data_IF_747597163460
#
_entry.id   IF_747597163460
#
_cell.length_a   1.000
_cell.length_b   1.000
_cell.length_c   1.000
_cell.angle_alpha   90.00
_cell.angle_beta   90.00
_cell.angle_gamma   90.00
#
_symmetry.space_group_name_H-M   'P 1'
#
loop_
_entity.id
_entity.type
_entity.pdbx_description
1 polymer ?
#
# COMPACT_ATOMS: atom_id res chain seq x y z
N UNK A 1 12.60 -10.39 -24.10
CA UNK A 1 12.11 -10.72 -22.83
C UNK A 1 10.99 -9.46 -23.36
N UNK A 2 9.59 -10.14 -22.34
CA UNK A 2 8.15 -9.46 -22.87
C UNK A 2 8.16 -8.26 -21.71
N UNK A 3 7.97 -6.87 -22.48
CA UNK A 3 7.82 -5.75 -21.69
C UNK A 3 6.52 -6.09 -20.55
N UNK A 4 5.95 -6.80 -20.34
CA UNK A 4 4.67 -7.01 -19.29
C UNK A 4 5.27 -7.78 -18.89
N UNK A 5 5.89 -8.85 -18.25
CA UNK A 5 6.52 -9.94 -18.03
C UNK A 5 7.63 -9.35 -16.91
N UNK A 6 8.18 -8.08 -17.53
CA UNK A 6 9.34 -7.37 -16.90
C UNK A 6 8.47 -6.33 -16.04
N UNK A 7 7.68 -5.58 -16.43
CA UNK A 7 6.59 -4.97 -15.78
C UNK A 7 6.18 -5.59 -14.31
N UNK A 8 5.12 -6.97 -14.44
CA UNK A 8 4.90 -8.00 -13.81
C UNK A 8 6.03 -7.83 -12.36
N UNK A 9 7.16 -8.14 -13.01
CA UNK A 9 8.32 -8.56 -12.52
C UNK A 9 8.64 -7.40 -11.25
N UNK A 10 8.86 -5.90 -11.78
CA UNK A 10 9.58 -5.07 -11.26
C UNK A 10 7.95 -4.51 -10.34
N UNK A 11 6.75 -4.52 -10.59
CA UNK A 11 5.78 -3.64 -10.21
C UNK A 11 6.05 -5.20 -8.16
N UNK A 12 6.26 -6.12 -8.60
CA UNK A 12 5.73 -7.32 -7.54
C UNK A 12 6.59 -7.00 -6.49
N UNK A 13 7.84 -6.76 -7.33
CA UNK A 13 9.50 -6.53 -6.36
C UNK A 13 9.70 -5.03 -5.93
N UNK A 14 8.86 -4.21 -5.86
CA UNK A 14 8.53 -2.75 -5.33
C UNK A 14 7.26 -2.91 -4.16
N UNK A 15 6.49 -3.72 -4.72
CA UNK A 15 5.25 -3.61 -3.65
C UNK A 15 5.48 -4.63 -2.54
N UNK A 16 6.47 -6.03 -2.57
CA UNK A 16 7.10 -6.64 -1.80
C UNK A 16 8.23 -5.77 -1.11
N UNK A 17 9.14 -5.10 -1.55
CA UNK A 17 10.19 -4.43 -0.95
C UNK A 17 9.11 -3.17 -0.10
N UNK A 18 8.51 -2.69 -0.79
CA UNK A 18 7.56 -1.18 -0.03
C UNK A 18 7.05 -1.89 1.33
N UNK A 19 6.30 -3.15 1.00
CA UNK A 19 5.73 -4.11 2.38
C UNK A 19 6.77 -4.75 3.26
N UNK A 20 7.86 -4.76 3.02
CA UNK A 20 8.88 -4.97 3.80
C UNK A 20 9.56 -4.37 4.59
N UNK A 21 9.59 -2.89 4.11
CA UNK A 21 9.59 -1.59 4.46
C UNK A 21 8.73 -1.57 5.89
N UNK A 22 7.61 -1.74 5.59
CA UNK A 22 6.75 -1.41 7.00
C UNK A 22 6.70 -2.59 7.38
N UNK A 23 7.07 -3.55 7.50
CA UNK A 23 7.26 -4.58 8.24
C UNK A 23 8.31 -4.72 9.08
N UNK A 24 9.18 -4.17 8.84
CA UNK A 24 10.63 -3.83 9.91
C UNK A 24 10.05 -2.73 11.01
N UNK A 25 9.18 -1.61 10.85
CA UNK A 25 8.62 -1.16 11.19
C UNK A 25 7.74 -1.30 12.62
N UNK A 26 7.02 -2.31 12.18
CA UNK A 26 5.79 -3.09 12.85
C UNK A 26 5.90 -4.93 12.93
N UNK A 27 6.59 -5.50 13.66
CA UNK A 27 7.22 -7.09 13.34
C UNK A 27 5.85 -7.44 13.79
N UNK A 28 4.96 -7.33 15.11
CA UNK A 28 4.04 -8.12 15.68
C UNK A 28 2.50 -8.36 14.61
N UNK A 29 2.92 -7.66 13.64
CA UNK A 29 1.66 -8.13 12.67
C UNK A 29 2.14 -9.29 11.56
N UNK A 30 1.40 -10.19 12.29
CA UNK A 30 1.74 -11.49 11.56
C UNK A 30 0.60 -11.47 10.26
N UNK A 31 0.04 -10.78 9.57
CA UNK A 31 -0.84 -10.74 8.21
C UNK A 31 0.07 -10.23 7.22
N UNK A 32 0.94 -9.47 7.80
CA UNK A 32 1.93 -8.78 7.14
C UNK A 32 3.18 -9.35 6.40
N UNK A 33 3.72 -10.39 7.41
CA UNK A 33 4.67 -11.24 7.17
C UNK A 33 4.40 -12.01 5.58
N UNK A 34 2.82 -12.39 5.53
CA UNK A 34 2.37 -13.24 4.53
C UNK A 34 2.15 -12.39 3.27
N UNK A 35 1.88 -10.75 3.50
CA UNK A 35 1.90 -10.62 1.92
C UNK A 35 3.01 -10.05 1.68
N UNK A 36 4.52 -9.97 2.42
CA UNK A 36 5.49 -9.95 2.08
C UNK A 36 6.01 -10.84 1.27
N UNK A 37 5.48 -12.18 1.81
CA UNK A 37 5.88 -13.71 1.10
C UNK A 37 4.88 -13.45 -0.29
N UNK A 38 3.54 -12.84 -0.29
CA UNK A 38 2.94 -13.31 -1.32
C UNK A 38 3.82 -12.22 -2.42
N UNK A 39 4.31 -11.15 -1.81
CA UNK A 39 4.46 -10.41 -3.36
C UNK A 39 6.03 -10.82 -3.70
N UNK A 40 6.86 -10.87 -3.10
CA UNK A 40 8.19 -11.59 -3.20
C UNK A 40 8.47 -13.28 -3.75
N UNK A 41 7.41 -14.23 -3.47
CA UNK A 41 7.15 -15.18 -4.04
C UNK A 41 7.13 -15.47 -5.32
N UNK A 42 5.69 -14.18 -5.65
CA UNK A 42 5.51 -13.83 -7.17
C UNK A 42 5.94 -12.98 -8.09
N UNK A 43 6.79 -12.41 -7.23
CA UNK A 43 8.26 -11.58 -8.41
C UNK A 43 8.89 -12.80 -8.73
N UNK A 44 9.68 -13.73 -7.70
CA UNK A 44 10.24 -14.53 -8.39
C UNK A 44 9.61 -16.19 -9.42
N UNK A 45 8.50 -16.38 -8.67
CA UNK A 45 8.17 -16.61 -9.69
C UNK A 45 7.53 -16.09 -11.12
N UNK A 46 7.25 -14.83 -11.72
CA UNK A 46 7.30 -14.66 -12.60
C UNK A 46 8.84 -14.15 -13.39
N UNK A 47 9.49 -14.11 -13.03
CA UNK A 47 11.00 -14.64 -13.12
C UNK A 47 11.09 -15.57 -13.96
N UNK A 48 10.74 -16.86 -13.01
CA UNK A 48 11.13 -18.01 -13.53
C UNK A 48 10.39 -18.18 -14.68
N UNK A 49 9.30 -18.47 -14.50
CA UNK A 49 7.90 -18.53 -15.37
C UNK A 49 8.67 -18.42 -17.46
N UNK A 50 9.02 -17.83 -17.46
CA UNK A 50 9.55 -17.68 -18.67
C UNK A 50 10.56 -18.28 -18.80
N UNK A 51 11.25 -18.74 -18.60
CA UNK A 51 12.63 -19.98 -18.29
C UNK A 51 11.89 -21.09 -18.79
N UNK A 52 10.81 -21.38 -17.80
CA UNK A 52 10.11 -22.60 -18.18
C UNK A 52 9.41 -22.85 -18.91
N UNK A 53 9.62 -22.08 -20.31
CA UNK A 53 9.04 -21.90 -21.71
C UNK A 53 7.51 -21.64 -21.58
N UNK A 54 7.15 -21.24 -20.58
CA UNK A 54 5.61 -20.66 -20.10
C UNK A 54 5.55 -19.26 -21.10
N UNK A 55 4.99 -19.86 -22.10
CA UNK A 55 4.95 -18.17 -23.25
C UNK A 55 3.06 -17.55 -22.88
N UNK A 56 3.41 -16.24 -23.42
CA UNK A 56 1.41 -15.96 -23.19
C UNK A 56 1.01 -16.19 -24.56
N UNK A 57 1.71 -16.55 -25.49
CA UNK A 57 0.85 -17.20 -26.81
C UNK A 57 0.86 -18.54 -26.72
N UNK A 58 0.05 -18.76 -26.47
CA UNK A 58 -1.11 -20.29 -26.70
C UNK A 58 -0.61 -21.58 -27.78
N UNK A 59 0.97 -21.07 -28.15
CA UNK A 59 1.69 -21.71 -28.96
C UNK A 59 2.14 -23.03 -27.80
N UNK A 60 2.08 -23.98 -28.00
CA UNK A 60 3.33 -25.22 -27.75
C UNK A 60 4.54 -25.28 -27.91
N UNK A 61 5.39 -24.12 -27.89
CA UNK A 61 6.60 -24.11 -29.06
C UNK A 61 7.78 -24.34 -27.78
N UNK A 62 7.51 -24.40 -26.82
CA UNK A 62 8.84 -24.76 -25.92
C UNK A 62 8.41 -25.34 -24.07
N UNK A 63 8.42 -26.35 -23.87
CA UNK A 63 8.57 -26.97 -22.74
C UNK A 63 9.67 -26.41 -22.12
N UNK A 64 10.30 -25.77 -21.44
CA UNK A 64 11.34 -25.89 -20.22
C UNK A 64 12.22 -26.64 -19.55
N UNK A 65 12.78 -27.16 -19.02
CA UNK A 65 13.21 -27.89 -17.92
C UNK A 65 12.27 -28.58 -17.39
N UNK A 66 11.34 -29.12 -16.86
CA UNK A 66 10.34 -30.02 -16.38
C UNK A 66 10.54 -29.19 -14.71
N UNK A 67 11.94 -29.16 -14.01
CA UNK A 67 12.07 -28.70 -12.69
C UNK A 67 11.75 -27.65 -12.91
N UNK A 68 11.78 -26.31 -13.52
CA UNK A 68 11.80 -25.21 -13.55
C UNK A 68 10.23 -25.07 -14.03
N UNK A 69 9.35 -25.83 -14.66
CA UNK A 69 8.44 -26.10 -14.55
C UNK A 69 7.39 -26.11 -13.06
N UNK A 70 8.49 -27.02 -12.23
CA UNK A 70 7.69 -27.60 -11.47
C UNK A 70 7.78 -26.74 -10.40
N UNK A 71 9.01 -25.96 -10.34
CA UNK A 71 9.41 -24.73 -9.27
C UNK A 71 8.55 -23.12 -9.62
N UNK A 72 8.41 -23.05 -10.99
CA UNK A 72 7.66 -22.08 -11.25
C UNK A 72 5.64 -22.07 -10.66
N UNK A 73 5.98 -23.53 -10.78
CA UNK A 73 4.10 -23.95 -10.17
C UNK A 73 4.65 -23.83 -8.90
N UNK A 74 5.29 -24.34 -7.98
CA UNK A 74 5.66 -24.61 -6.70
C UNK A 74 5.42 -22.79 -6.27
N UNK A 75 6.11 -22.32 -6.62
CA UNK A 75 5.87 -20.41 -6.35
C UNK A 75 5.24 -20.04 -6.48
N UNK A 76 3.79 -20.35 -7.38
CA UNK A 76 2.79 -19.59 -7.91
C UNK A 76 1.47 -20.02 -6.91
N UNK A 77 1.70 -21.88 -6.61
CA UNK A 77 1.11 -22.47 -5.31
C UNK A 77 0.97 -21.97 -4.15
N UNK A 78 2.20 -21.26 -3.48
CA UNK A 78 2.71 -20.83 -2.62
C UNK A 78 2.61 -19.62 -2.54
N UNK A 79 2.90 -19.13 -3.36
CA UNK A 79 2.04 -17.26 -3.38
C UNK A 79 0.47 -17.08 -3.04
N UNK A 80 -0.27 -18.05 -3.86
CA UNK A 80 -2.16 -18.42 -3.58
C UNK A 80 -1.91 -19.10 -2.22
N UNK A 81 -1.11 -19.62 -1.40
CA UNK A 81 -1.10 -20.50 0.10
C UNK A 81 -0.88 -19.09 0.85
N UNK A 82 -0.30 -18.47 0.53
CA UNK A 82 0.38 -16.74 1.40
C UNK A 82 -0.68 -15.92 1.32
N UNK A 83 -1.50 -16.04 0.32
CA UNK A 83 -3.07 -15.30 0.40
C UNK A 83 -4.21 -15.81 0.70
N UNK A 84 -4.09 -16.93 1.00
CA UNK A 84 -5.67 -17.59 1.67
C UNK A 84 -4.95 -17.23 3.43
N UNK A 85 -3.68 -17.39 3.58
CA UNK A 85 -3.07 -17.25 5.57
C UNK A 85 -3.13 -15.52 5.36
N UNK A 86 -2.61 -14.66 4.28
CA UNK A 86 -3.49 -13.18 4.97
C UNK A 86 -4.92 -12.91 5.22
N UNK A 87 -5.77 -13.58 4.49
CA UNK A 87 -7.15 -13.39 4.88
C UNK A 87 -7.49 -14.27 6.10
N UNK A 88 -7.11 -15.37 6.41
CA UNK A 88 -7.58 -16.63 7.76
C UNK A 88 -6.82 -15.25 8.26
N UNK A 89 -5.41 -15.09 8.73
CA UNK A 89 -5.12 -14.44 10.11
C UNK A 89 -5.81 -13.07 10.23
N UNK A 90 -6.23 -12.55 9.13
CA UNK A 90 -7.26 -10.66 9.24
C UNK A 90 -8.01 -11.33 9.83
N UNK A 91 -9.01 -12.67 9.09
CA UNK A 91 -10.08 -12.86 9.57
C UNK A 91 -10.33 -13.24 11.35
N UNK A 92 -9.47 -13.72 11.68
CA UNK A 92 -9.53 -15.12 12.99
C UNK A 92 -8.79 -14.42 13.79
N UNK A 93 -9.06 -14.31 15.25
CA UNK A 93 -8.01 -14.22 16.13
C UNK A 93 -7.78 -15.41 16.94
N UNK A 94 -6.54 -15.98 17.32
CA UNK A 94 -5.76 -16.84 17.55
C UNK A 94 -6.15 -18.44 17.10
N UNK A 95 -6.09 -19.79 17.98
CA UNK A 95 -5.59 -20.48 17.61
C UNK A 95 -6.66 -21.60 16.15
N UNK A 96 -7.52 -21.14 16.09
CA UNK A 96 -8.12 -21.64 15.06
C UNK A 96 -7.91 -21.05 13.49
N UNK A 97 -7.34 -19.98 13.27
CA UNK A 97 -6.59 -19.23 11.96
C UNK A 97 -5.45 -20.10 11.96
N UNK A 98 -4.73 -20.63 12.93
CA UNK A 98 -3.59 -21.71 12.80
C UNK A 98 -3.75 -22.66 12.57
N UNK A 99 -5.07 -23.72 12.68
CA UNK A 99 -5.37 -24.88 12.76
C UNK A 99 -5.82 -25.08 11.04
N UNK A 100 -6.58 -23.85 10.64
CA UNK A 100 -6.68 -23.93 9.22
C UNK A 100 -6.05 -23.45 8.71
N UNK A 101 -4.43 -22.46 8.75
CA UNK A 101 -3.05 -22.07 7.69
C UNK A 101 -2.84 -23.71 7.73
N UNK A 102 -2.80 -24.77 8.85
CA UNK A 102 -1.85 -25.58 8.72
C UNK A 102 -2.36 -26.90 7.97
N UNK A 103 -3.86 -26.83 7.88
CA UNK A 103 -5.56 -28.02 6.71
C UNK A 103 -4.52 -27.23 5.57
N UNK A 104 -4.52 -25.90 5.58
CA UNK A 104 -4.44 -24.95 3.85
C UNK A 104 -2.80 -26.03 3.65
N UNK A 105 -1.80 -25.44 4.17
CA UNK A 105 -0.79 -26.00 4.26
C UNK A 105 -0.08 -27.35 4.03
N UNK A 106 -0.91 -28.41 4.34
CA UNK A 106 -1.23 -29.71 4.09
C UNK A 106 -1.41 -29.96 2.80
N UNK A 107 -2.80 -29.26 2.15
CA UNK A 107 -2.59 -29.41 1.14
C UNK A 107 -2.22 -28.91 0.27
N UNK A 108 -1.74 -27.66 0.39
CA UNK A 108 -0.24 -27.61 -0.73
C UNK A 108 0.79 -28.21 -0.57
N UNK A 109 1.25 -29.05 0.57
CA UNK A 109 2.90 -30.01 0.03
C UNK A 109 1.69 -31.19 -0.41
N UNK A 110 0.69 -31.37 0.11
CA UNK A 110 0.40 -32.77 -0.87
C UNK A 110 0.41 -32.60 -2.18
N UNK A 111 -0.42 -31.49 -2.55
CA UNK A 111 -0.13 -30.83 -4.00
C UNK A 111 1.42 -30.84 -4.98
N UNK A 112 2.11 -30.13 -4.06
CA UNK A 112 3.92 -29.85 -4.87
C UNK A 112 4.23 -31.84 -4.38
N UNK A 113 4.01 -32.14 -3.99
CA UNK A 113 4.42 -33.46 -3.70
C UNK A 113 3.93 -34.33 -4.80
N UNK A 114 3.00 -34.60 -5.17
CA UNK A 114 2.61 -34.87 -6.27
C UNK A 114 2.92 -34.34 -7.54
N UNK A 115 2.95 -33.35 -8.01
CA UNK A 115 3.46 -32.10 -9.04
C UNK A 115 4.71 -32.36 -8.65
N UNK A 116 5.89 -32.82 -7.66
CA UNK A 116 7.17 -33.09 -7.98
C UNK A 116 7.28 -35.23 -8.20
N UNK A 117 6.23 -35.78 -7.88
CA UNK A 117 6.12 -37.06 -8.71
C UNK A 117 6.11 -36.90 -10.19
N UNK A 118 5.18 -36.28 -10.21
CA UNK A 118 4.89 -36.44 -11.69
C UNK A 118 5.71 -35.99 -12.18
N UNK A 119 6.93 -34.70 -11.83
CA UNK A 119 8.39 -34.30 -12.75
C UNK A 119 9.13 -35.23 -12.69
N UNK A 120 9.37 -36.18 -11.34
CA UNK A 120 10.41 -36.49 -11.67
C UNK A 120 10.01 -38.01 -12.21
N UNK A 121 9.21 -38.16 -13.06
CA UNK A 121 8.80 -39.49 -14.11
C UNK A 121 9.01 -38.91 -15.27
N UNK A 122 9.91 -37.50 -15.45
CA UNK A 122 10.11 -37.50 -16.78
C UNK A 122 11.55 -37.39 -16.77
N UNK A 123 12.72 -38.00 -17.34
CA UNK A 123 13.81 -38.11 -17.49
C UNK A 123 14.57 -36.49 -17.94
N UNK A 124 15.66 -35.73 -17.50
CA UNK A 124 16.00 -34.51 -17.64
C UNK A 124 17.07 -34.55 -18.93
N UNK A 125 16.91 -35.97 -19.72
CA UNK A 125 18.07 -35.92 -21.01
C UNK A 125 17.26 -36.04 -21.90
N UNK A 126 15.94 -35.79 -21.65
CA UNK A 126 14.66 -35.72 -23.09
C UNK A 126 14.55 -34.43 -23.23
N UNK A 127 14.15 -34.33 -24.68
CA UNK A 127 14.12 -32.36 -25.34
C UNK A 127 12.94 -32.55 -24.75
N UNK A 128 12.29 -31.13 -24.26
CA UNK A 128 11.15 -30.93 -24.50
C UNK A 128 9.87 -31.08 -25.16
N UNK A 129 10.43 -31.50 -26.46
CA UNK A 129 9.24 -31.80 -27.12
C UNK A 129 8.61 -33.07 -27.08
N UNK A 130 10.20 -33.97 -26.95
CA UNK A 130 9.53 -35.39 -26.87
C UNK A 130 8.71 -35.75 -24.89
N UNK A 131 8.95 -35.37 -24.04
CA UNK A 131 8.19 -35.39 -22.77
C UNK A 131 6.78 -35.88 -23.11
N UNK A 132 6.36 -37.25 -22.17
CA UNK A 132 5.29 -37.50 -22.51
C UNK A 132 4.10 -36.98 -22.31
N UNK A 133 3.04 -36.71 -23.15
CA UNK A 133 1.86 -35.58 -23.19
C UNK A 133 1.14 -36.33 -21.90
N UNK A 134 0.66 -37.59 -21.62
CA UNK A 134 -0.34 -37.72 -20.71
C UNK A 134 0.19 -37.49 -19.15
N UNK A 135 1.77 -37.29 -18.87
CA UNK A 135 2.56 -36.76 -18.21
C UNK A 135 2.51 -35.54 -17.86
N UNK A 136 2.50 -34.77 -18.55
CA UNK A 136 2.82 -33.38 -18.96
C UNK A 136 1.01 -32.83 -18.44
N UNK A 137 -0.04 -33.33 -19.40
CA UNK A 137 -1.12 -32.85 -19.23
C UNK A 137 -2.02 -33.48 -17.35
N UNK A 138 -1.17 -34.83 -16.86
CA UNK A 138 -1.69 -34.66 -15.41
C UNK A 138 -1.38 -33.40 -14.75
N UNK A 139 0.44 -33.33 -14.99
CA UNK A 139 1.57 -32.33 -13.91
C UNK A 139 0.33 -31.06 -14.28
N UNK A 140 -0.16 -30.45 -15.31
CA UNK A 140 -0.74 -29.41 -14.94
C UNK A 140 -2.48 -29.35 -14.94
N UNK A 141 -3.32 -30.70 -15.09
CA UNK A 141 -4.30 -30.68 -14.45
C UNK A 141 -4.30 -30.23 -12.80
N UNK A 142 -3.62 -31.51 -12.23
CA UNK A 142 -3.21 -30.82 -10.70
C UNK A 142 -3.03 -29.62 -10.25
N UNK A 143 -1.75 -28.75 -11.03
CA UNK A 143 -1.18 -27.29 -10.84
C UNK A 143 -2.92 -26.56 -10.71
N UNK A 144 -3.44 -26.72 -11.91
CA UNK A 144 -4.55 -25.95 -12.55
C UNK A 144 -6.20 -25.94 -11.51
N UNK A 145 -6.10 -27.63 -10.87
CA UNK A 145 -7.30 -27.42 -10.37
C UNK A 145 -6.87 -26.79 -8.80
N UNK A 146 -5.63 -27.00 -7.85
CA UNK A 146 -5.04 -26.43 -6.89
C UNK A 146 -5.39 -24.81 -6.98
N UNK A 147 -4.81 -24.40 -8.10
CA UNK A 147 -5.25 -23.10 -8.51
C UNK A 147 -7.04 -22.34 -8.56
N UNK A 148 -7.81 -23.09 -8.77
CA UNK A 148 -9.42 -23.20 -8.98
C UNK A 148 -9.37 -23.13 -7.24
N UNK A 149 -9.46 -24.17 -6.49
CA UNK A 149 -9.41 -24.16 -5.29
C UNK A 149 -9.09 -23.22 -4.24
N UNK A 150 -7.51 -22.87 -4.63
CA UNK A 150 -7.61 -22.05 -3.65
C UNK A 150 -7.70 -20.35 -4.35
N UNK A 151 -7.97 -20.23 -5.59
CA UNK A 151 -8.73 -18.87 -5.89
C UNK A 151 -10.18 -19.10 -5.02
N UNK A 152 -11.21 -19.91 -5.24
CA UNK A 152 -12.40 -20.11 -4.38
C UNK A 152 -12.39 -20.13 -3.08
N UNK A 153 -11.59 -20.37 -2.44
CA UNK A 153 -10.95 -19.97 -1.48
C UNK A 153 -10.85 -19.19 -0.78
N UNK A 154 -9.79 -17.99 -1.57
CA UNK A 154 -10.03 -16.54 -1.30
C UNK A 154 -10.93 -15.99 -1.17
N UNK A 155 -11.24 -16.03 -2.56
CA UNK A 155 -12.59 -15.15 -2.92
C UNK A 155 -13.76 -15.17 -1.83
N UNK A 156 -13.99 -16.54 -0.99
CA UNK A 156 -15.19 -16.89 -0.16
C UNK A 156 -14.28 -16.38 1.20
N UNK A 157 -12.92 -16.15 1.63
CA UNK A 157 -12.77 -15.65 2.76
C UNK A 157 -12.82 -13.77 2.14
N UNK A 158 -12.54 -13.47 1.25
CA UNK A 158 -12.60 -11.90 0.76
C UNK A 158 -14.27 -11.89 0.78
N UNK A 159 -14.80 -12.13 0.57
CA UNK A 159 -16.95 -12.00 0.21
C UNK A 159 -16.56 -11.77 1.93
N UNK A 160 -16.43 -12.50 2.73
CA UNK A 160 -16.61 -12.65 3.63
C UNK A 160 -15.89 -11.13 5.10
N UNK A 161 -14.71 -10.79 4.45
CA UNK A 161 -13.91 -10.03 4.92
C UNK A 161 -14.28 -8.31 4.95
N UNK A 162 -15.07 -8.39 3.33
CA UNK A 162 -15.57 -7.17 2.74
C UNK A 162 -16.69 -6.35 3.72
N UNK A 163 -17.44 -7.47 4.38
CA UNK A 163 -18.39 -7.19 5.00
C UNK A 163 -18.54 -6.18 6.45
N UNK A 164 -17.20 -6.43 6.87
CA UNK A 164 -16.66 -5.87 7.98
C UNK A 164 -16.11 -4.86 8.27
N UNK A 165 -15.14 -3.98 6.65
CA UNK A 165 -14.40 -3.36 6.28
C UNK A 165 -14.75 -2.35 5.30
N UNK A 166 -14.16 -0.94 5.80
CA UNK A 166 -14.39 0.43 5.62
C UNK A 166 -14.57 0.20 4.04
N UNK A 167 -15.73 0.82 3.66
CA UNK A 167 -16.42 1.02 1.87
C UNK A 167 -15.10 0.80 0.69
N UNK A 168 -14.20 1.36 1.28
CA UNK A 168 -13.36 1.79 0.26
C UNK A 168 -11.69 0.52 -0.03
N UNK A 169 -11.83 0.30 1.86
CA UNK A 169 -10.80 -1.02 1.45
C UNK A 169 -11.45 -2.27 0.77
N UNK A 170 -12.82 -2.26 1.22
CA UNK A 170 -13.56 -3.59 0.57
C UNK A 170 -14.38 -2.95 -1.43
N UNK A 171 -13.78 -2.14 -1.85
CA UNK A 171 -13.05 -1.65 -3.51
C UNK A 171 -12.07 -2.36 -3.82
N UNK A 172 -11.30 -1.64 -3.20
CA UNK A 172 -9.87 -2.63 -4.08
C UNK A 172 -9.72 -3.84 -3.92
N UNK A 173 -10.51 -4.90 -2.39
CA UNK A 173 -10.76 -6.08 -2.49
C UNK A 173 -12.14 -6.65 -3.39
N UNK A 174 -12.88 -6.05 -3.82
CA UNK A 174 -13.97 -6.64 -5.08
C UNK A 174 -12.96 -6.63 -5.95
N UNK A 175 -11.83 -5.86 -6.65
CA UNK A 175 -11.35 -5.69 -7.60
C UNK A 175 -10.35 -6.62 -7.51
N UNK A 176 -9.52 -7.17 -6.86
CA UNK A 176 -8.73 -8.25 -6.54
C UNK A 176 -9.35 -9.57 -6.74
N UNK A 177 -10.73 -9.56 -6.10
CA UNK A 177 -11.69 -10.68 -6.30
C UNK A 177 -12.05 -11.14 -7.61
N UNK A 178 -12.05 -9.88 -8.40
CA UNK A 178 -12.52 -9.98 -9.69
C UNK A 178 -11.28 -10.52 -10.48
N UNK A 179 -10.54 -10.40 -10.73
CA UNK A 179 -9.53 -10.69 -10.57
C UNK A 179 -8.39 -11.95 -10.96
N UNK A 180 -9.36 -12.64 -9.62
CA UNK A 180 -8.98 -13.89 -9.21
C UNK A 180 -9.47 -14.88 -9.86
N UNK A 181 -10.90 -14.36 -9.74
CA UNK A 181 -12.23 -15.10 -10.60
C UNK A 181 -11.95 -14.95 -12.09
N UNK A 182 -11.23 -14.21 -12.96
CA UNK A 182 -10.78 -14.78 -14.22
C UNK A 182 -9.29 -15.68 -14.37
N UNK A 183 -8.97 -14.97 -13.20
CA UNK A 183 -7.28 -16.05 -13.18
C UNK A 183 -8.35 -17.92 -12.72
N UNK A 184 -8.96 -18.02 -12.24
CA UNK A 184 -9.51 -19.30 -11.76
C UNK A 184 -10.56 -19.60 -12.88
N UNK A 185 -10.87 -19.05 -13.57
CA UNK A 185 -12.07 -19.14 -14.59
C UNK A 185 -10.90 -19.88 -15.97
N UNK A 186 -10.08 -18.97 -15.73
CA UNK A 186 -8.66 -19.76 -17.01
C UNK A 186 -8.36 -20.81 -16.80
N UNK A 187 -7.88 -20.83 -15.40
CA UNK A 187 -7.04 -22.25 -14.78
C UNK A 187 -8.11 -23.12 -14.83
N UNK A 188 -9.43 -23.26 -14.57
CA UNK A 188 -10.38 -24.23 -14.98
C UNK A 188 -10.53 -24.94 -16.38
N UNK A 189 -10.40 -23.34 -17.32
CA UNK A 189 -10.69 -24.16 -18.86
C UNK A 189 -9.73 -24.52 -19.03
N UNK A 190 -8.56 -24.58 -19.00
CA UNK A 190 -7.62 -25.20 -18.73
C UNK A 190 -7.35 -26.64 -18.40
N UNK A 191 -8.10 -26.62 -17.02
CA UNK A 191 -7.96 -28.17 -16.11
C UNK A 191 -9.20 -29.03 -17.36
N UNK A 192 -10.56 -28.84 -17.30
CA UNK A 192 -11.09 -28.83 -18.39
C UNK A 192 -10.43 -29.68 -19.86
N UNK A 193 -9.71 -29.39 -20.20
CA UNK A 193 -9.12 -29.15 -21.57
C UNK A 193 -8.19 -30.11 -21.50
N UNK A 194 -7.63 -30.12 -20.20
CA UNK A 194 -6.60 -31.69 -20.00
C UNK A 194 -7.31 -33.02 -20.05
N UNK A 195 -8.73 -32.64 -19.10
CA UNK A 195 -9.04 -34.05 -18.88
C UNK A 195 -9.61 -34.49 -20.38
N UNK A 196 -10.23 -33.03 -21.42
CA UNK A 196 -10.67 -33.44 -22.31
C UNK A 196 -9.44 -34.87 -23.64
N UNK A 197 -8.38 -34.38 -23.09
CA UNK A 197 -7.64 -34.68 -23.97
C UNK A 197 -6.66 -35.94 -23.47
N UNK A 198 -6.87 -35.77 -21.88
CA UNK A 198 -6.61 -37.97 -21.49
C UNK A 198 -7.84 -38.35 -22.04
N UNK A 199 -9.22 -38.31 -22.08
CA UNK A 199 -9.92 -39.08 -22.56
C UNK A 199 -9.83 -39.37 -23.80
N UNK A 200 -9.22 -38.44 -24.46
CA UNK A 200 -9.29 -38.37 -26.29
C UNK A 200 -7.99 -37.51 -26.85
N UNK A 201 -7.26 -38.55 -26.84
CA UNK A 201 -5.42 -37.73 -27.06
C UNK A 201 -4.96 -37.07 -28.09
N UNK A 202 -5.82 -37.44 -29.40
CA UNK A 202 -5.88 -36.88 -30.85
C UNK A 202 -7.08 -35.86 -30.87
N UNK A 203 -7.23 -35.08 -30.14
CA UNK A 203 -8.38 -33.90 -29.97
C UNK A 203 -7.74 -32.77 -29.81
N UNK A 204 -7.23 -31.73 -30.96
CA UNK A 204 -7.36 -30.96 -31.07
C UNK A 204 -7.83 -29.57 -30.37
N UNK A 205 -7.83 -29.16 -28.86
CA UNK A 205 -8.72 -28.42 -28.50
C UNK A 205 -7.44 -27.26 -28.30
N UNK A 206 -7.64 -26.47 -28.93
CA UNK A 206 -6.41 -25.47 -29.00
C UNK A 206 -7.47 -23.68 -28.33
N UNK A 207 -7.50 -24.22 -27.02
CA UNK A 207 -8.11 -23.40 -26.50
C UNK A 207 -6.07 -22.13 -26.09
N UNK A 208 -6.44 -20.82 -27.18
CA UNK A 208 -5.35 -19.89 -27.57
C UNK A 208 -5.52 -18.79 -26.56
N UNK A 209 -7.09 -18.88 -25.44
CA UNK A 209 -7.83 -17.72 -25.04
C UNK A 209 -6.99 -17.73 -23.77
N UNK A 210 -6.45 -19.27 -22.74
CA UNK A 210 -6.40 -19.08 -21.63
C UNK A 210 -5.12 -18.39 -21.02
N UNK A 211 -4.05 -17.87 -21.65
CA UNK A 211 -2.95 -17.20 -21.62
C UNK A 211 -2.94 -15.80 -21.20
N UNK A 212 -3.42 -14.94 -22.11
CA UNK A 212 -4.38 -13.92 -22.45
C UNK A 212 -5.53 -13.15 -21.08
N UNK A 213 -5.91 -14.39 -21.13
CA UNK A 213 -7.26 -14.05 -19.75
C UNK A 213 -6.59 -14.20 -18.56
N UNK A 214 -5.57 -14.91 -18.45
CA UNK A 214 -4.92 -15.24 -16.72
C UNK A 214 -3.73 -14.03 -16.76
N UNK A 215 -3.23 -13.44 -17.73
CA UNK A 215 -2.27 -12.44 -17.76
C UNK A 215 -3.38 -11.27 -17.63
N UNK A 216 -4.29 -10.87 -17.73
CA UNK A 216 -5.23 -9.81 -17.67
C UNK A 216 -5.73 -9.95 -16.32
N UNK A 217 -6.13 -10.92 -15.75
CA UNK A 217 -6.38 -11.26 -14.10
C UNK A 217 -5.34 -11.12 -13.58
N UNK A 218 -4.37 -11.25 -13.59
CA UNK A 218 -2.85 -11.16 -12.92
C UNK A 218 -2.81 -9.45 -12.52
N UNK A 219 -3.19 -8.58 -13.99
CA UNK A 219 -3.29 -7.35 -14.09
C UNK A 219 -4.04 -6.92 -12.83
N UNK A 220 -5.32 -7.21 -12.90
CA UNK A 220 -6.52 -6.64 -12.40
C UNK A 220 -6.30 -7.43 -10.50
N UNK A 221 -5.58 -8.57 -10.52
CA UNK A 221 -5.32 -8.45 -8.62
C UNK A 221 -4.01 -7.76 -8.55
N UNK A 222 -3.25 -7.17 -9.02
CA UNK A 222 -2.14 -6.46 -8.74
C UNK A 222 -2.75 -5.21 -8.65
N UNK A 223 -3.74 -4.21 -9.69
CA UNK A 223 -4.71 -3.30 -9.32
C UNK A 223 -5.51 -2.93 -8.13
N UNK A 224 -6.07 -4.18 -7.46
CA UNK A 224 -6.58 -4.60 -6.50
C UNK A 224 -5.66 -4.17 -5.12
N UNK A 225 -4.72 -5.01 -5.11
CA UNK A 225 -4.00 -4.72 -3.88
C UNK A 225 -3.61 -3.28 -3.95
N UNK A 226 -2.45 -2.70 -4.68
CA UNK A 226 -1.86 -1.16 -5.18
C UNK A 226 -3.52 -0.14 -4.55
N UNK A 227 -4.16 -0.17 -5.07
CA UNK A 227 -5.34 0.56 -4.91
C UNK A 227 -5.75 1.01 -3.46
N UNK A 228 -5.54 0.35 -2.85
CA UNK A 228 -6.04 1.20 -1.12
C UNK A 228 -4.75 1.68 -0.57
N UNK A 229 -4.12 1.11 -0.67
CA UNK A 229 -2.37 1.70 -0.01
C UNK A 229 -2.06 2.66 -0.93
N UNK A 230 -1.85 2.88 -2.09
CA UNK A 230 -2.25 4.04 -2.97
C UNK A 230 -2.85 5.36 -2.46
N UNK A 231 -3.73 4.95 -2.28
CA UNK A 231 -4.85 6.14 -1.87
C UNK A 231 -4.81 6.48 -0.14
N UNK A 232 -4.48 5.62 0.64
CA UNK A 232 -4.15 5.85 1.93
C UNK A 232 -3.03 6.99 1.62
N UNK A 233 -2.14 6.43 1.10
CA UNK A 233 -0.81 7.75 1.08
C UNK A 233 -1.25 9.09 0.69
N UNK A 234 -1.52 8.96 -1.02
CA UNK A 234 -2.39 9.87 -1.28
C UNK A 234 -3.11 11.33 -0.38
N UNK A 235 -3.91 10.37 0.77
CA UNK A 235 -4.67 11.32 1.71
C UNK A 235 -3.81 11.91 2.61
N UNK A 236 -2.52 10.41 3.16
CA UNK A 236 -1.41 11.02 4.03
C UNK A 236 -0.62 12.33 3.55
N UNK A 237 -0.40 12.07 2.34
CA UNK A 237 0.52 13.42 1.25
C UNK A 237 -0.17 14.61 0.68
N UNK A 238 -1.80 14.45 1.18
CA UNK A 238 -2.48 15.61 0.64
C UNK A 238 -3.06 16.29 2.25
N UNK A 239 -2.44 15.52 3.48
CA UNK A 239 -2.48 16.21 4.54
C UNK A 239 -0.77 16.72 4.61
N UNK A 240 0.30 15.90 4.59
CA UNK A 240 1.17 16.55 4.89
C UNK A 240 1.31 18.04 3.66
N UNK A 241 1.02 17.63 2.68
CA UNK A 241 1.37 19.31 2.05
C UNK A 241 0.72 20.02 2.30
N UNK A 242 -1.43 19.98 2.90
CA UNK A 242 -1.20 20.95 3.25
C UNK A 242 -0.72 21.90 4.92
N UNK A 243 0.22 20.97 5.99
CA UNK A 243 0.46 21.53 6.72
C UNK A 243 2.10 21.68 6.45
N UNK A 244 2.25 21.42 5.25
CA UNK A 244 3.39 22.28 4.92
C UNK A 244 3.43 23.45 4.02
N UNK A 245 2.62 23.72 3.18
CA UNK A 245 1.51 25.14 2.73
C UNK A 245 1.38 25.77 3.92
N UNK A 246 0.89 25.49 5.08
CA UNK A 246 0.31 26.47 6.07
C UNK A 246 1.25 26.63 7.00
N UNK A 247 2.65 25.89 6.91
CA UNK A 247 3.64 25.96 8.06
C UNK A 247 4.25 27.45 7.27
N UNK A 248 4.27 27.23 5.97
CA UNK A 248 4.97 28.08 5.58
C UNK A 248 4.42 30.01 5.09
N UNK A 249 3.09 29.32 4.76
CA UNK A 249 2.09 30.87 5.07
C UNK A 249 1.78 31.44 6.68
N UNK A 250 2.45 30.58 7.93
CA UNK A 250 2.36 31.20 8.92
C UNK A 250 4.28 32.23 8.96
N UNK A 251 5.05 32.15 8.58
CA UNK A 251 6.07 32.31 8.27
C UNK A 251 6.47 33.56 8.78
N UNK A 252 5.53 34.69 8.38
CA UNK A 252 5.11 36.27 8.20
C UNK A 252 5.31 36.82 10.17
N UNK A 253 3.95 35.99 10.49
CA UNK A 253 3.50 36.29 11.90
C UNK A 253 4.63 36.28 12.59
N UNK A 254 4.87 34.58 12.20
CA UNK A 254 6.22 34.16 13.56
C UNK A 254 6.62 34.58 12.91
N UNK A 255 7.96 34.95 12.03
CA UNK A 255 8.77 35.87 12.18
C UNK A 255 9.03 37.07 12.57
N UNK A 256 7.74 38.25 12.91
CA UNK A 256 7.55 39.24 13.72
C UNK A 256 7.07 38.61 14.77
N UNK A 257 6.65 37.80 16.10
CA UNK A 257 6.79 37.59 16.83
C UNK A 257 7.33 36.98 17.60
N UNK A 258 8.74 36.39 16.71
CA UNK A 258 9.87 35.48 17.17
C UNK A 258 10.99 37.03 17.53
N UNK A 259 10.74 37.86 16.98
CA UNK A 259 11.63 39.27 17.00
C UNK A 259 11.47 39.52 18.01
N UNK A 260 9.80 40.17 18.28
CA UNK A 260 9.77 40.75 19.44
C UNK A 260 9.33 39.78 20.61
N UNK A 261 9.74 38.76 20.69
CA UNK A 261 9.65 37.73 22.51
C UNK A 261 10.45 36.57 21.85
N UNK A 262 11.82 36.80 21.64
CA UNK A 262 12.70 35.50 21.24
C UNK A 262 12.22 34.46 22.57
N UNK A 263 12.08 35.18 24.03
CA UNK A 263 12.14 33.83 24.79
C UNK A 263 11.18 32.79 24.41
N UNK A 264 10.32 33.12 23.89
CA UNK A 264 9.01 32.10 23.60
C UNK A 264 9.78 30.82 22.43
N UNK A 265 11.11 31.03 22.16
CA UNK A 265 11.50 29.79 21.11
C UNK A 265 11.29 28.93 22.13
N UNK A 266 10.34 27.73 21.95
CA UNK A 266 11.06 26.58 22.57
C UNK A 266 12.14 26.21 21.94
N UNK A 267 13.33 25.43 22.46
CA UNK A 267 14.81 25.52 22.18
C UNK A 267 14.97 24.10 21.71
N UNK A 268 16.12 24.12 21.00
CA UNK A 268 16.40 23.18 19.74
C UNK A 268 16.74 21.49 20.12
N UNK A 269 15.99 20.53 19.66
CA UNK A 269 16.85 19.49 19.25
C UNK A 269 17.34 18.96 18.31
N UNK A 270 18.48 18.78 17.83
CA UNK A 270 18.76 18.48 16.87
C UNK A 270 18.67 17.30 15.81
N UNK A 271 17.81 17.34 14.66
CA UNK A 271 18.13 16.67 13.95
C UNK A 271 18.07 16.99 12.37
N UNK A 272 18.90 16.66 11.75
CA UNK A 272 19.41 16.61 10.44
C UNK A 272 18.50 17.62 9.52
N UNK A 273 18.53 17.95 9.32
CA UNK A 273 17.20 19.40 8.48
C UNK A 273 16.73 18.73 7.35
N UNK A 274 18.00 18.54 6.49
CA UNK A 274 17.21 17.52 5.27
C UNK A 274 15.83 16.35 5.94
N UNK A 275 16.70 15.19 6.33
CA UNK A 275 15.68 13.79 6.58
C UNK A 275 14.78 14.48 7.26
N UNK A 276 14.73 15.18 8.19
CA UNK A 276 13.38 15.73 8.53
C UNK A 276 12.33 16.26 7.59
N UNK A 277 12.77 17.43 6.84
CA UNK A 277 12.37 18.18 6.07
C UNK A 277 11.25 17.18 5.29
N UNK A 278 11.87 15.82 4.42
CA UNK A 278 11.17 15.06 3.70
C UNK A 278 10.37 13.91 4.56
N UNK A 279 10.68 14.08 6.15
CA UNK A 279 9.88 13.14 7.19
C UNK A 279 8.22 13.75 7.21
N UNK A 280 7.34 12.77 7.22
CA UNK A 280 5.70 13.42 7.49
C UNK A 280 6.29 13.60 8.63
N UNK A 281 6.56 12.83 9.63
CA UNK A 281 6.35 13.38 11.63
C UNK A 281 6.80 14.48 11.85
N UNK A 282 8.27 14.82 11.06
CA UNK A 282 8.91 16.05 11.46
C UNK A 282 8.12 17.52 10.75
N UNK A 283 7.49 17.26 9.75
CA UNK A 283 6.73 18.08 9.19
C UNK A 283 5.95 18.39 10.23
N UNK A 284 4.74 17.48 10.36
CA UNK A 284 3.89 17.32 11.30
C UNK A 284 4.17 18.10 12.73
N UNK A 285 5.33 18.15 13.13
CA UNK A 285 6.06 18.46 14.41
C UNK A 285 6.18 19.56 14.23
N UNK A 286 6.66 20.22 13.20
CA UNK A 286 7.14 21.54 12.99
C UNK A 286 5.97 22.38 12.72
N UNK A 287 5.25 22.15 12.52
CA UNK A 287 3.93 22.74 12.14
C UNK A 287 3.17 23.08 13.14
N UNK A 288 2.80 22.16 14.20
CA UNK A 288 2.03 22.17 15.22
C UNK A 288 2.84 23.37 16.18
N UNK A 289 4.54 22.90 16.34
CA UNK A 289 4.79 23.97 17.35
C UNK A 289 4.73 25.55 16.45
N UNK A 290 5.06 25.77 15.51
CA UNK A 290 4.85 27.05 14.67
C UNK A 290 3.46 27.65 15.29
N UNK A 291 2.85 26.26 14.96
CA UNK A 291 1.07 27.16 15.70
C UNK A 291 1.26 27.27 17.05
N UNK A 292 1.49 26.53 18.17
CA UNK A 292 1.72 27.35 19.37
C UNK A 292 2.68 28.54 19.58
N UNK A 293 3.43 28.53 18.99
CA UNK A 293 4.54 29.89 19.34
C UNK A 293 4.13 30.99 18.73
N UNK A 294 2.95 30.61 17.71
CA UNK A 294 2.42 32.14 16.91
C UNK A 294 1.04 32.30 18.07
N UNK A 295 0.55 31.47 18.35
CA UNK A 295 -0.73 31.65 19.29
C UNK A 295 0.23 32.07 21.36
N UNK A 296 1.48 31.99 21.56
CA UNK A 296 1.88 32.30 22.69
C UNK A 296 2.11 33.89 22.54
N UNK A 297 2.56 33.88 21.37
CA UNK A 297 3.34 35.52 20.79
C UNK A 297 1.99 35.94 20.51
N UNK A 298 0.86 35.91 20.35
CA UNK A 298 0.09 36.82 19.82
C UNK A 298 -1.31 36.72 21.62
N UNK A 299 -0.86 36.07 22.44
CA UNK A 299 -1.26 36.06 24.09
C UNK A 299 -0.74 37.07 24.96
N UNK A 300 0.80 36.83 24.33
CA UNK A 300 1.90 37.90 24.90
C UNK A 300 1.96 39.47 24.28
N UNK A 301 1.58 39.55 22.88
CA UNK A 301 1.35 40.61 22.05
C UNK A 301 -0.35 41.58 22.70
N UNK A 302 -1.26 40.51 23.23
CA UNK A 302 -2.57 41.33 23.62
C UNK A 302 -2.30 41.87 25.09
N UNK A 303 -1.18 41.51 25.66
CA UNK A 303 -1.00 42.14 27.28
C UNK A 303 -0.58 43.62 26.87
N UNK A 304 -0.14 44.28 25.59
CA UNK A 304 0.02 45.37 25.07
C UNK A 304 -1.44 46.15 24.64
N UNK A 305 -2.49 45.34 24.28
CA UNK A 305 -3.77 45.86 23.42
C UNK A 305 -4.62 46.45 24.75
N UNK A 306 -5.24 48.00 24.28
CA UNK A 306 -6.43 48.55 25.05
C UNK A 306 -7.44 47.84 25.42
N UNK A 307 -8.99 48.17 25.96
CA UNK A 307 -9.98 47.50 25.66
C UNK A 307 -10.59 47.44 24.81
N UNK A 308 -9.56 47.87 23.35
CA UNK A 308 -10.63 47.38 22.02
C UNK A 308 -9.76 46.70 21.60
N UNK A 309 -10.01 45.22 21.40
CA UNK A 309 -9.71 44.33 20.65
C UNK A 309 -10.35 44.54 18.90
N UNK A 310 -9.44 44.64 18.04
CA UNK A 310 -9.60 44.71 16.70
C UNK A 310 -10.12 42.70 16.65
N UNK A 311 -11.45 42.80 16.14
CA UNK A 311 -11.86 41.52 15.61
C UNK A 311 -11.35 40.68 13.97
N UNK A 312 -11.24 41.95 13.66
CA UNK A 312 -11.05 42.03 11.55
C UNK A 312 -9.89 41.34 11.90
N UNK A 313 -9.10 40.40 10.99
CA UNK A 313 -7.34 40.02 10.55
C UNK A 313 -7.06 41.04 9.95
N UNK A 314 -7.49 42.15 9.55
CA UNK A 314 -6.98 43.19 8.75
C UNK A 314 -6.10 44.18 9.83
N UNK A 315 -7.27 44.45 10.51
CA UNK A 315 -6.91 45.92 12.02
C UNK A 315 -6.41 44.94 12.82
N UNK A 316 -6.19 44.13 12.93
CA UNK A 316 -5.33 43.16 13.54
C UNK A 316 -4.06 43.34 13.53
N UNK A 317 -3.68 43.05 12.12
CA UNK A 317 -2.37 43.06 11.14
C UNK A 317 -1.50 44.35 11.54
N UNK A 318 -2.34 45.56 11.06
CA UNK A 318 -1.88 46.90 11.03
C UNK A 318 -1.40 47.35 12.62
N UNK A 319 -2.39 46.84 13.67
CA UNK A 319 -2.65 47.03 15.10
C UNK A 319 -0.91 46.32 15.59
N UNK A 320 -0.88 44.98 15.10
CA UNK A 320 0.19 44.06 15.22
C UNK A 320 1.94 45.01 14.67
N UNK A 321 1.71 45.47 13.56
CA UNK A 321 2.67 46.15 12.55
C UNK A 321 3.35 47.24 13.50
N UNK A 322 2.21 48.17 14.22
CA UNK A 322 2.46 49.14 15.04
C UNK A 322 2.90 48.84 16.56
N UNK A 323 2.41 48.35 16.77
CA UNK A 323 2.51 47.69 18.22
C UNK A 323 4.12 47.49 18.56
N UNK A 324 4.11 46.30 17.49
CA UNK A 324 5.52 45.33 17.57
C UNK A 324 6.98 45.90 16.84
N UNK A 325 6.69 46.81 15.91
CA UNK A 325 7.61 48.29 15.76
C UNK A 325 8.15 49.21 16.17
N UNK A 326 7.30 49.53 17.19
CA UNK A 326 7.64 50.55 18.31
C UNK A 326 8.49 49.83 19.51
N UNK A 327 9.71 49.80 19.42
CA UNK A 327 10.92 48.80 20.12
C UNK A 327 10.53 49.24 21.61
N UNK A 328 9.74 50.61 22.35
CA UNK A 328 10.14 51.75 23.27
C UNK A 328 9.30 51.75 24.30
N UNK A 329 7.70 51.16 24.07
CA UNK A 329 6.94 51.52 24.97
C UNK A 329 7.10 50.85 26.38
N UNK A 330 6.46 50.98 27.46
CA UNK A 330 6.68 51.24 28.86
C UNK A 330 5.80 49.64 28.68
N UNK A 331 6.28 48.53 28.96
CA UNK A 331 5.41 47.41 29.73
C UNK A 331 4.32 47.36 30.63
N UNK A 332 3.43 47.99 30.65
CA UNK A 332 2.46 48.24 31.36
C UNK A 332 1.14 46.72 30.60
N UNK A 333 1.28 45.67 32.25
CA UNK A 333 0.62 44.66 31.37
C UNK A 333 -0.68 44.49 31.58
N UNK A 334 -1.55 44.73 30.72
CA UNK A 334 -2.65 44.59 31.28
C UNK A 334 -3.03 42.45 30.49
N UNK A 335 -4.43 42.66 31.18
CA UNK A 335 -4.66 41.19 31.12
C UNK A 335 -4.80 40.50 30.16
N UNK A 336 -3.80 39.59 29.67
CA UNK A 336 -3.45 38.62 28.48
C UNK A 336 -4.53 38.22 27.95
N UNK A 337 -5.08 38.82 26.99
CA UNK A 337 -6.87 37.99 26.43
C UNK A 337 -6.15 37.32 25.02
N UNK A 338 -6.86 35.88 24.57
CA UNK A 338 -6.56 35.05 23.20
C UNK A 338 -7.57 35.62 22.17
N UNK A 339 -6.07 36.71 21.25
CA UNK A 339 -6.31 37.40 20.26
C UNK A 339 -6.96 36.07 18.95
N UNK A 340 -7.94 36.40 18.06
CA UNK A 340 -7.94 36.05 16.76
C UNK A 340 -8.33 34.63 17.06
N UNK A 341 -9.14 34.58 18.05
CA UNK A 341 -10.10 33.11 18.25
C UNK A 341 -10.94 33.10 17.35
N UNK A 342 -11.08 31.81 16.90
CA UNK A 342 -12.04 31.30 15.67
C UNK A 342 -13.68 31.09 16.14
N UNK A 343 -14.48 31.18 15.76
CA UNK A 343 -16.08 31.00 15.83
C UNK A 343 -16.39 29.71 16.35
N UNK A 344 -15.91 28.84 15.28
CA UNK A 344 -16.62 27.53 15.45
C UNK A 344 -15.45 26.27 16.13
N UNK A 345 -14.06 26.37 17.23
CA UNK A 345 -13.76 26.16 17.52
C UNK A 345 -13.05 24.96 17.22
N UNK A 346 -11.62 24.35 17.42
CA UNK A 346 -10.73 23.59 16.84
C UNK A 346 -9.28 23.77 16.31
N UNK A 347 -8.98 22.93 16.39
CA UNK A 347 -7.14 23.69 16.12
C UNK A 347 -7.41 23.39 14.32
N UNK A 348 -8.01 22.82 13.75
CA UNK A 348 -8.08 23.74 12.17
C UNK A 348 -8.48 25.02 11.84
N UNK A 349 -9.93 25.34 12.39
CA UNK A 349 -10.33 26.42 12.58
C UNK A 349 -9.30 27.99 13.12
N UNK A 350 -8.50 27.49 14.16
CA UNK A 350 -7.23 28.26 14.80
C UNK A 350 -6.30 28.53 13.94
N UNK A 351 -6.14 27.31 13.09
CA UNK A 351 -4.90 27.52 11.99
C UNK A 351 -5.57 28.26 10.93
N UNK A 352 -6.48 28.42 10.62
CA UNK A 352 -6.97 29.37 9.63
C UNK A 352 -6.96 30.89 9.95
N UNK A 353 -7.28 30.93 10.87
CA UNK A 353 -7.25 32.54 11.62
C UNK A 353 -5.87 33.28 11.55
N UNK A 354 -4.75 32.23 11.95
CA UNK A 354 -3.77 32.55 11.81
C UNK A 354 -3.08 32.77 10.83
N UNK A 355 -3.68 31.99 10.03
CA UNK A 355 -3.22 31.75 8.32
C UNK A 355 -3.51 33.19 7.70
N UNK A 356 -4.62 33.54 8.15
CA UNK A 356 -5.31 34.99 7.60
C UNK A 356 -4.58 35.91 7.75
N UNK A 357 -4.26 35.92 8.96
CA UNK A 357 -3.71 37.04 9.87
C UNK A 357 -2.93 37.18 9.38
N UNK A 358 -1.48 36.20 9.18
CA UNK A 358 -0.55 35.92 8.54
C UNK A 358 -0.25 36.65 6.91
N UNK A 359 -1.28 36.52 6.43
CA UNK A 359 -1.08 36.88 4.73
C UNK A 359 -1.58 38.10 5.08
N UNK A 360 -2.45 39.13 6.26
CA UNK A 360 -2.31 40.41 5.95
C UNK A 360 -1.02 41.32 6.15
N UNK A 361 -0.17 40.27 6.78
CA UNK A 361 0.50 40.88 7.48
C UNK A 361 2.07 40.85 6.56
N UNK A 362 1.57 40.11 5.01
CA UNK A 362 2.34 40.02 3.99
C UNK A 362 2.01 40.88 2.76
N UNK A 363 0.95 40.94 2.49
CA UNK A 363 0.79 41.87 1.74
C UNK A 363 0.66 43.66 1.97
N UNK A 364 0.59 43.56 3.23
CA UNK A 364 0.94 45.50 3.25
C UNK A 364 2.54 45.68 3.38
#
# INVERSE_FOLDING_TARGET
>A
MNPDLSFQVYAATAVGVWKGAQLVRTPRRISLWFVVACFLVSAVAFAVLPQAGVGIEGGVSGAGPIWLMWLGNALLLTMLYSLICVFVFSAGQGRQAWRQAVREAVRLVLTLAVLGMLAATVPQSLAPDAYPRATLDAFRFVANAYTVYGVITCIVWMHRHTRITQRWLAWGLAVASAGLAVIGLGSALIAVSMVIRLAEPDTAVVLELPGVVVGVGNMVVLAGFILPGARVRWVAAKVWWRHLRDYHQLRPLWTMLHAAFPEDALNRAPASAWRDMLSVRAVNRRFYRRVIECRDGLVRASGRLGADSPADPVALAAWLRGTLGDHSGPHESAEARPLAVPADGGLESDVRELVALSRELRVA
#
